data_IF_625658056976
#
_entry.id   IF_625658056976
#
_cell.length_a   1.000
_cell.length_b   1.000
_cell.length_c   1.000
_cell.angle_alpha   90.00
_cell.angle_beta   90.00
_cell.angle_gamma   90.00
#
_symmetry.space_group_name_H-M   'P 1'
#
loop_
_entity.id
_entity.type
_entity.pdbx_description
1 polymer ?
#
# COMPACT_ATOMS: atom_id res chain seq x y z
N UNK A 1 -2.64 7.12 21.39
CA UNK A 1 -1.06 7.00 21.03
C UNK A 1 -0.38 6.99 19.78
N UNK A 2 -1.23 7.10 18.02
CA UNK A 2 -0.70 7.38 17.28
C UNK A 2 -0.07 8.65 16.94
N UNK A 3 -0.48 10.01 17.78
CA UNK A 3 -0.61 11.10 17.38
C UNK A 3 0.96 11.47 18.04
N UNK A 4 1.19 11.14 19.46
CA UNK A 4 2.40 10.89 20.35
C UNK A 4 3.74 10.13 19.52
N UNK A 5 2.99 9.14 18.88
CA UNK A 5 4.17 8.40 18.29
C UNK A 5 4.22 9.10 16.78
N UNK A 6 3.57 9.73 15.91
CA UNK A 6 3.74 11.24 15.12
C UNK A 6 4.92 11.87 15.65
N UNK A 7 4.59 12.77 16.94
CA UNK A 7 5.72 13.66 17.45
C UNK A 7 6.88 13.07 17.63
N UNK A 8 6.70 12.46 18.28
CA UNK A 8 7.92 11.19 18.63
C UNK A 8 8.82 10.89 17.14
N UNK A 9 8.32 10.31 16.62
CA UNK A 9 8.81 10.13 14.99
C UNK A 9 9.33 11.65 14.28
N UNK A 10 8.80 13.07 14.42
CA UNK A 10 9.33 14.15 14.18
C UNK A 10 8.65 14.39 12.28
N UNK A 11 7.23 13.86 12.94
CA UNK A 11 6.46 14.07 11.54
C UNK A 11 5.11 15.50 12.04
N UNK A 12 5.82 16.53 10.94
CA UNK A 12 5.07 17.47 10.72
C UNK A 12 3.84 17.37 10.66
N UNK A 13 3.11 16.52 10.57
CA UNK A 13 1.38 16.19 10.17
C UNK A 13 1.30 15.32 11.20
N UNK A 14 0.14 15.84 11.78
CA UNK A 14 -0.85 14.85 13.27
C UNK A 14 -1.44 12.90 11.82
N UNK A 15 -0.44 12.36 13.02
CA UNK A 15 -1.04 10.95 12.69
C UNK A 15 -2.21 10.37 13.08
N UNK A 16 -2.90 10.04 12.02
CA UNK A 16 -3.96 9.26 12.47
C UNK A 16 -4.01 7.55 12.16
N UNK A 17 -5.04 7.43 13.02
CA UNK A 17 -4.53 5.46 12.67
C UNK A 17 -4.61 4.79 11.01
N UNK A 18 -6.19 5.79 10.90
CA UNK A 18 -6.34 5.53 9.12
C UNK A 18 -5.20 5.87 8.01
N UNK A 19 -3.95 6.88 8.44
CA UNK A 19 -3.27 7.09 7.43
C UNK A 19 -1.95 6.12 7.07
N UNK A 20 -1.55 5.83 8.76
CA UNK A 20 -1.18 4.46 8.96
C UNK A 20 -1.23 3.22 8.18
N UNK A 21 -2.86 3.01 8.53
CA UNK A 21 -2.83 2.07 7.84
C UNK A 21 -3.08 2.08 5.92
N UNK A 22 -3.36 3.47 5.37
CA UNK A 22 -3.04 3.44 3.88
C UNK A 22 -1.66 3.35 3.87
N UNK A 23 -0.60 4.24 5.06
CA UNK A 23 0.51 3.38 4.18
C UNK A 23 1.18 2.50 4.39
N UNK A 24 0.36 1.23 5.65
CA UNK A 24 0.87 0.28 4.85
C UNK A 24 0.42 -0.74 3.83
N UNK A 25 -0.96 -0.07 2.93
CA UNK A 25 -1.37 -0.46 1.69
C UNK A 25 -0.23 -0.05 0.89
N UNK A 26 0.07 1.16 0.70
CA UNK A 26 0.89 1.18 -0.44
C UNK A 26 2.31 0.63 -0.02
N UNK A 27 2.66 0.62 0.31
CA UNK A 27 4.37 -0.09 1.24
C UNK A 27 4.22 -1.63 0.29
N UNK A 28 2.70 -2.34 0.50
CA UNK A 28 2.54 -3.89 0.55
C UNK A 28 2.84 -3.38 -1.24
N UNK A 29 1.74 -3.04 -1.74
CA UNK A 29 2.31 -2.37 -2.99
C UNK A 29 3.29 -1.88 -3.88
N UNK A 30 4.48 -1.25 -3.39
CA UNK A 30 5.64 -0.73 -3.68
C UNK A 30 6.69 -2.51 -3.79
N UNK A 31 6.23 -2.84 -2.95
CA UNK A 31 7.03 -4.10 -2.86
C UNK A 31 6.57 -5.40 -3.35
N UNK A 32 5.58 -5.22 -4.69
CA UNK A 32 5.03 -6.14 -5.20
C UNK A 32 4.20 -6.95 -5.02
N UNK A 33 3.52 -7.06 -4.26
CA UNK A 33 2.85 -7.62 -3.28
C UNK A 33 1.54 -8.19 -3.74
N UNK A 34 0.35 -9.05 -4.46
CA UNK A 34 -0.46 -9.20 -4.98
C UNK A 34 -1.58 -8.15 -4.42
N UNK A 35 -2.61 -7.81 -5.03
CA UNK A 35 -3.32 -7.23 -5.07
C UNK A 35 -4.59 -7.78 -4.49
N UNK A 36 -4.50 -8.44 -4.77
CA UNK A 36 -5.95 -9.54 -3.83
C UNK A 36 -5.25 -10.13 -2.21
N UNK A 37 -3.68 -10.12 -2.39
CA UNK A 37 -3.35 -10.60 -1.23
C UNK A 37 -3.50 -9.50 -0.14
N UNK A 38 -2.91 -8.71 -0.63
CA UNK A 38 -3.17 -6.82 0.02
C UNK A 38 -4.84 -6.60 0.29
N UNK A 39 -5.60 -7.01 -0.45
CA UNK A 39 -7.12 -7.14 -0.39
C UNK A 39 -7.82 -7.83 1.01
N UNK A 40 -7.07 -8.86 0.89
CA UNK A 40 -7.58 -9.59 1.82
C UNK A 40 -6.82 -9.99 3.38
N UNK A 41 -5.38 -9.44 3.17
CA UNK A 41 -4.88 -8.58 4.62
C UNK A 41 -5.14 -7.59 4.93
N UNK A 42 -5.90 -6.40 4.22
CA UNK A 42 -6.89 -5.64 4.92
C UNK A 42 -8.02 -6.03 5.02
N UNK A 43 -8.70 -6.98 5.04
CA UNK A 43 -10.09 -7.08 4.98
C UNK A 43 -11.31 -6.23 4.08
N UNK A 44 -10.41 -5.63 2.70
CA UNK A 44 -11.23 -4.65 2.24
C UNK A 44 -12.40 -5.37 1.58
N UNK A 45 -14.06 -4.86 1.71
CA UNK A 45 -15.14 -6.00 0.80
C UNK A 45 -15.08 -5.25 -0.75
N UNK A 46 -14.93 -3.92 -1.01
CA UNK A 46 -14.57 -3.62 -2.49
C UNK A 46 -13.12 -3.42 -2.51
N UNK A 47 -12.37 -4.04 -3.65
CA UNK A 47 -11.16 -3.85 -4.48
C UNK A 47 -10.86 -2.57 -4.51
N UNK A 48 -11.62 -1.79 -4.91
CA UNK A 48 -11.41 -0.44 -5.17
C UNK A 48 -10.42 0.63 -4.31
N UNK A 49 -11.05 -0.14 -3.05
CA UNK A 49 -10.01 0.77 -1.86
C UNK A 49 -8.42 0.11 -1.46
N UNK A 50 -7.99 -0.98 -2.07
CA UNK A 50 -6.89 -1.42 -2.83
C UNK A 50 -6.32 -1.42 -3.80
N UNK A 51 -6.87 -1.16 -4.62
CA UNK A 51 -6.35 -0.51 -6.62
C UNK A 51 -6.14 0.61 -5.97
N UNK A 52 -6.49 1.93 -4.94
CA UNK A 52 -5.48 2.76 -5.02
C UNK A 52 -4.12 3.12 -4.81
N UNK A 53 -4.06 1.68 -3.69
CA UNK A 53 -2.71 1.77 -3.83
C UNK A 53 -1.24 1.19 -4.52
N UNK A 54 -2.29 0.65 -5.94
CA UNK A 54 -1.10 0.42 -7.00
C UNK A 54 -0.81 1.62 -8.01
N UNK A 55 -1.75 2.79 -7.97
CA UNK A 55 -1.86 3.65 -8.94
C UNK A 55 -0.80 4.41 -8.70
N UNK A 56 0.11 4.40 -7.40
CA UNK A 56 1.84 5.62 -7.60
C UNK A 56 3.00 4.27 -7.48
N UNK A 57 2.42 2.75 -7.84
CA UNK A 57 3.72 1.90 -8.08
C UNK A 57 4.06 2.01 -9.32
N UNK A 58 5.28 2.62 -9.45
CA UNK A 58 6.08 2.98 -11.36
C UNK A 58 6.45 1.24 -11.50
N UNK A 59 7.04 0.59 -10.94
CA UNK A 59 7.52 -1.22 -10.80
C UNK A 59 5.88 -1.85 -11.45
N UNK A 60 4.60 -1.08 -11.36
CA UNK A 60 3.55 -2.14 -11.59
C UNK A 60 3.20 -3.47 -13.16
N UNK A 61 4.12 -2.63 -14.17
CA UNK A 61 4.17 -3.16 -15.26
C UNK A 61 5.75 -3.69 -15.77
N UNK A 62 7.05 -3.40 -14.37
CA UNK A 62 8.35 -4.07 -14.25
C UNK A 62 8.16 -5.63 -14.37
N UNK A 63 8.85 -6.24 -15.83
CA UNK A 63 8.83 -7.62 -16.39
C UNK A 63 7.43 -8.09 -16.86
N UNK A 64 6.26 -7.35 -17.09
CA UNK A 64 5.18 -7.83 -17.82
C UNK A 64 5.60 -8.02 -18.97
N UNK A 65 4.81 -9.30 -19.22
CA UNK A 65 5.34 -9.86 -20.37
C UNK A 65 6.49 -10.17 -21.03
N UNK A 66 7.79 -10.65 -19.94
CA UNK A 66 8.77 -10.42 -20.35
C UNK A 66 9.49 -12.08 -20.09
N UNK A 67 8.48 -12.70 -19.69
CA UNK A 67 8.95 -14.22 -19.41
C UNK A 67 7.60 -15.12 -20.06
N UNK A 68 7.75 -14.58 -21.89
CA UNK A 68 7.04 -15.57 -22.97
C UNK A 68 7.95 -15.99 -23.30
N UNK A 69 8.72 -17.60 -22.88
CA UNK A 69 9.36 -18.20 -22.88
C UNK A 69 8.57 -19.18 -24.12
N UNK A 70 8.40 -18.70 -25.26
CA UNK A 70 7.66 -19.73 -26.03
C UNK A 70 9.35 -20.61 -27.07
#
# INVERSE_FOLDING_TARGET
>A
MNARAGVEAGLELSVHPHMVRHGKGYQLADEGIDTRAIQSYMGHKNIQHTVLYTQLNPKRFKGFGKDVRL
#
